data_IF_678917722339
#
_entry.id   IF_678917722339
#
_cell.length_a   1.000
_cell.length_b   1.000
_cell.length_c   1.000
_cell.angle_alpha   90.00
_cell.angle_beta   90.00
_cell.angle_gamma   90.00
#
_symmetry.space_group_name_H-M   'P 1'
#
loop_
_entity.id
_entity.type
_entity.pdbx_description
1 polymer ?
#
# COMPACT_ATOMS: atom_id res chain seq x y z
N UNK A 1 -15.54 12.88 20.93
CA UNK A 1 -13.76 12.75 21.00
C UNK A 1 -13.48 14.18 19.86
N UNK A 2 -12.28 14.54 20.24
CA UNK A 2 -11.74 16.04 19.36
C UNK A 2 -10.16 15.64 18.94
N UNK A 3 -9.67 16.03 18.11
CA UNK A 3 -8.59 16.03 17.88
C UNK A 3 -8.10 17.86 18.18
N UNK A 4 -6.70 17.55 19.00
CA UNK A 4 -6.28 18.82 19.13
C UNK A 4 -4.56 19.41 18.34
N UNK A 5 -4.72 20.13 17.71
CA UNK A 5 -3.47 20.95 18.08
C UNK A 5 -2.65 21.71 19.03
N UNK A 6 -2.02 21.35 19.16
CA UNK A 6 -1.29 22.51 20.14
C UNK A 6 -0.75 23.48 19.88
N UNK A 7 -0.92 24.20 20.24
CA UNK A 7 -0.32 25.37 20.39
C UNK A 7 0.57 26.03 21.36
N UNK A 8 0.67 25.56 22.99
CA UNK A 8 1.36 25.98 23.74
C UNK A 8 1.46 24.81 24.38
N UNK A 9 2.76 24.18 24.32
CA UNK A 9 3.24 22.80 25.71
C UNK A 9 3.30 23.73 26.67
N UNK A 10 2.83 22.57 27.81
CA UNK A 10 2.78 22.78 29.33
C UNK A 10 4.01 23.25 29.72
N UNK A 11 3.94 23.86 31.21
CA UNK A 11 5.02 23.94 31.57
C UNK A 11 4.67 23.58 33.10
N UNK A 12 6.21 24.21 34.26
CA UNK A 12 5.99 23.99 35.34
C UNK A 12 4.54 24.80 36.34
N UNK A 13 4.45 25.28 35.66
CA UNK A 13 3.41 26.55 36.14
C UNK A 13 1.89 26.62 35.34
N UNK A 14 2.42 26.53 34.10
CA UNK A 14 0.95 26.90 32.97
C UNK A 14 0.37 25.39 32.06
N UNK A 15 -0.73 24.93 32.29
CA UNK A 15 -1.17 23.95 31.50
C UNK A 15 -0.79 24.12 29.94
N UNK A 16 -1.36 23.07 29.11
CA UNK A 16 -0.74 22.87 27.69
C UNK A 16 -2.47 23.61 27.20
N UNK A 17 -1.79 24.49 26.18
CA UNK A 17 -3.40 25.16 25.07
C UNK A 17 -3.40 24.80 24.02
N UNK A 18 -4.58 24.38 23.60
CA UNK A 18 -4.67 24.08 21.74
C UNK A 18 -5.68 24.72 21.65
N UNK A 19 -5.70 24.03 20.27
CA UNK A 19 -7.28 24.30 19.26
C UNK A 19 -7.61 23.12 18.77
N UNK A 20 -8.99 22.85 18.93
CA UNK A 20 -9.43 21.87 18.33
C UNK A 20 -9.84 21.91 17.08
N UNK A 21 -9.39 20.89 15.82
CA UNK A 21 -8.96 21.07 14.96
C UNK A 21 -9.76 20.21 13.99
N UNK A 22 -10.99 19.25 14.91
CA UNK A 22 -11.57 18.21 14.52
C UNK A 22 -12.33 17.73 15.49
N UNK A 23 -13.47 17.52 15.18
CA UNK A 23 -14.44 17.02 15.93
C UNK A 23 -14.95 15.77 15.60
N UNK A 24 -14.90 14.13 16.12
CA UNK A 24 -14.76 12.99 15.46
C UNK A 24 -15.94 12.42 15.57
N UNK A 25 -16.95 13.32 16.87
CA UNK A 25 -18.29 12.75 17.03
C UNK A 25 -18.31 11.86 18.58
N UNK A 26 -19.70 11.42 18.49
CA UNK A 26 -19.68 10.51 20.15
C UNK A 26 -19.37 8.98 19.53
N UNK A 27 -20.09 8.53 18.95
CA UNK A 27 -20.29 7.22 18.23
C UNK A 27 -18.98 6.58 18.76
N UNK A 28 -18.59 5.58 20.11
CA UNK A 28 -17.44 5.18 20.31
C UNK A 28 -17.62 3.37 19.39
N UNK A 29 -17.87 3.73 18.30
CA UNK A 29 -17.92 2.21 17.38
C UNK A 29 -16.30 1.44 17.00
N UNK A 30 -16.41 0.74 16.11
CA UNK A 30 -14.98 0.21 16.09
C UNK A 30 -14.25 1.20 14.60
N UNK A 31 -15.24 1.95 13.80
CA UNK A 31 -15.07 2.93 12.72
C UNK A 31 -14.32 4.28 13.99
N UNK A 32 -14.75 4.24 15.15
CA UNK A 32 -13.82 5.75 16.12
C UNK A 32 -12.45 4.69 16.16
N UNK A 33 -12.58 3.57 16.91
CA UNK A 33 -11.30 3.51 17.08
C UNK A 33 -10.19 3.09 16.18
N UNK A 34 -10.72 2.79 14.81
CA UNK A 34 -9.72 3.04 13.49
C UNK A 34 -9.24 4.79 13.36
N UNK A 35 -10.10 5.47 13.54
CA UNK A 35 -9.55 6.84 13.73
C UNK A 35 -8.77 7.40 14.41
N UNK A 36 -9.16 7.16 15.59
CA UNK A 36 -8.05 7.24 16.49
C UNK A 36 -6.17 6.84 16.56
N UNK A 37 -6.72 5.47 16.24
CA UNK A 37 -4.49 4.65 15.78
C UNK A 37 -4.52 5.34 14.61
N UNK A 38 -5.04 5.54 13.69
CA UNK A 38 -4.66 6.25 12.64
C UNK A 38 -3.90 7.69 12.67
N UNK A 39 -4.56 8.46 13.59
CA UNK A 39 -4.23 10.03 14.08
C UNK A 39 -3.07 9.46 15.28
N UNK A 40 -3.23 9.01 16.17
CA UNK A 40 -2.39 8.92 17.22
C UNK A 40 -1.04 8.01 16.87
N UNK A 41 -0.96 7.35 15.59
CA UNK A 41 0.17 6.56 15.39
C UNK A 41 0.74 7.64 13.76
N UNK A 42 0.20 8.69 13.73
CA UNK A 42 0.45 9.15 12.67
C UNK A 42 0.43 8.49 11.06
N UNK A 43 -0.47 7.57 11.04
CA UNK A 43 -0.39 6.94 9.80
C UNK A 43 -1.21 7.36 9.02
N UNK A 44 -0.08 7.81 7.63
CA UNK A 44 -0.89 8.31 6.32
C UNK A 44 -1.94 7.29 5.73
N UNK A 45 -2.91 7.51 5.87
CA UNK A 45 -4.37 7.58 5.07
C UNK A 45 -5.02 8.25 3.94
N UNK A 46 -4.43 9.29 3.96
CA UNK A 46 -5.28 10.35 2.84
C UNK A 46 -4.41 10.11 2.05
N UNK A 47 -4.44 10.34 0.12
CA UNK A 47 -4.06 9.69 -0.72
C UNK A 47 -3.95 11.77 -1.37
N UNK A 48 -2.08 12.05 -1.55
CA UNK A 48 -2.24 13.03 -2.05
C UNK A 48 -3.16 13.55 -3.45
N UNK A 49 -3.55 14.61 -3.86
CA UNK A 49 -3.78 14.81 -5.25
C UNK A 49 -2.82 14.45 -6.43
N UNK A 50 -1.60 14.41 -6.03
CA UNK A 50 -1.12 14.23 -7.32
C UNK A 50 -0.88 12.74 -7.40
N UNK A 51 -0.96 12.20 -6.51
CA UNK A 51 -0.78 10.17 -6.61
C UNK A 51 -2.22 9.74 -7.15
N UNK A 52 -3.16 10.43 -7.00
CA UNK A 52 -4.86 10.43 -7.37
C UNK A 52 -4.32 10.65 -8.90
N UNK A 53 -4.06 11.80 -9.22
CA UNK A 53 -3.94 12.05 -10.99
C UNK A 53 -2.81 11.19 -11.51
N UNK A 54 -1.98 10.52 -11.10
CA UNK A 54 -0.74 9.66 -11.68
C UNK A 54 -1.48 8.67 -11.78
N UNK A 55 -2.17 8.15 -10.91
CA UNK A 55 -3.15 6.82 -11.44
C UNK A 55 -4.20 6.60 -12.32
N UNK A 56 -4.61 7.66 -12.30
CA UNK A 56 -5.80 8.23 -13.81
C UNK A 56 -5.04 7.50 -14.79
N UNK A 57 -4.05 7.82 -14.76
CA UNK A 57 -3.76 7.67 -16.46
C UNK A 57 -3.45 5.87 -16.55
N UNK A 58 -3.63 5.29 -16.15
CA UNK A 58 -3.57 3.73 -15.55
C UNK A 58 -4.31 2.82 -16.58
N UNK A 59 -3.75 2.05 -17.18
CA UNK A 59 -4.65 1.19 -17.93
C UNK A 59 -5.08 0.01 -17.43
N UNK A 60 -6.42 -0.65 -17.72
CA UNK A 60 -6.52 -1.90 -17.42
C UNK A 60 -6.16 -3.07 -17.57
N UNK A 61 -5.25 -2.98 -19.20
CA UNK A 61 -4.73 -4.10 -19.12
C UNK A 61 -2.97 -3.81 -19.78
N UNK A 62 -2.30 -4.28 -19.16
CA UNK A 62 -0.75 -4.12 -19.40
C UNK A 62 -0.83 -4.30 -21.50
N UNK A 63 -0.05 -3.13 -22.02
CA UNK A 63 0.16 -2.77 -23.33
C UNK A 63 0.99 -3.60 -23.69
N UNK A 64 0.82 -4.19 -24.78
CA UNK A 64 1.96 -4.96 -25.90
C UNK A 64 3.47 -4.21 -25.94
N UNK A 65 3.91 -3.30 -26.13
CA UNK A 65 4.92 -2.49 -25.80
C UNK A 65 5.61 -2.66 -24.28
N UNK A 66 4.75 -2.70 -23.58
CA UNK A 66 5.55 -3.24 -22.42
C UNK A 66 5.67 -4.50 -22.14
N UNK A 67 5.80 -5.50 -22.70
CA UNK A 67 5.98 -6.92 -23.09
C UNK A 67 7.06 -7.10 -23.80
N UNK A 68 7.58 -6.25 -24.75
CA UNK A 68 8.68 -6.59 -25.60
C UNK A 68 10.09 -6.74 -24.25
N UNK A 69 10.96 -7.46 -25.05
CA UNK A 69 11.73 -7.90 -24.13
C UNK A 69 12.07 -8.47 -22.69
N UNK A 70 10.82 -8.87 -22.28
CA UNK A 70 10.45 -9.62 -21.18
C UNK A 70 10.53 -11.08 -21.12
N UNK A 71 11.37 -12.08 -20.40
CA UNK A 71 10.87 -13.70 -20.62
C UNK A 71 9.58 -13.81 -20.18
N UNK A 72 8.98 -14.58 -21.65
CA UNK A 72 7.57 -15.24 -21.64
C UNK A 72 7.24 -16.34 -20.98
N UNK A 73 6.40 -16.10 -19.32
CA UNK A 73 6.41 -17.54 -19.02
C UNK A 73 4.59 -17.46 -18.73
N UNK A 74 3.63 -17.50 -19.94
CA UNK A 74 2.58 -16.97 -19.63
C UNK A 74 2.01 -18.52 -20.12
N UNK A 75 2.98 -19.73 -20.46
CA UNK A 75 2.34 -20.66 -20.63
C UNK A 75 3.00 -21.72 -19.32
N UNK A 76 4.01 -21.05 -18.67
CA UNK A 76 4.20 -21.83 -17.43
C UNK A 76 3.22 -21.33 -16.15
N UNK A 77 2.56 -22.57 -15.26
CA UNK A 77 1.63 -22.76 -14.75
C UNK A 77 1.90 -22.56 -13.30
N UNK A 78 2.06 -21.21 -13.39
CA UNK A 78 1.85 -20.14 -11.98
C UNK A 78 0.85 -20.18 -11.49
N UNK A 79 0.60 -19.97 -9.97
CA UNK A 79 -0.63 -19.72 -9.28
C UNK A 79 -0.12 -19.13 -7.98
N UNK A 80 -1.18 -18.37 -7.19
CA UNK A 80 -1.14 -17.64 -6.16
C UNK A 80 -2.14 -18.36 -5.19
N UNK A 81 -1.22 -18.29 -3.82
CA UNK A 81 -1.95 -19.13 -2.95
C UNK A 81 -2.30 -18.27 -1.56
N UNK A 82 -3.31 -17.51 -1.33
CA UNK A 82 -2.93 -16.08 -0.35
C UNK A 82 -5.19 -16.58 0.44
N UNK A 83 -4.75 -15.78 1.32
CA UNK A 83 -6.30 -15.66 2.13
C UNK A 83 -7.73 -15.17 1.10
N UNK A 84 -8.46 -15.83 1.68
CA UNK A 84 -9.95 -15.56 0.70
C UNK A 84 -10.44 -14.28 0.89
N UNK A 85 -10.03 -13.62 1.64
CA UNK A 85 -9.86 -11.75 1.42
C UNK A 85 -8.87 -11.22 0.56
N UNK A 86 -8.24 -11.54 0.45
CA UNK A 86 -6.70 -11.15 0.03
C UNK A 86 -7.19 -10.13 -1.77
N UNK A 87 -6.98 -9.63 -2.05
CA UNK A 87 -6.80 -9.03 -3.42
C UNK A 87 -5.27 -8.62 -4.07
N UNK A 88 -4.85 -8.43 -3.76
CA UNK A 88 -3.00 -8.06 -4.05
C UNK A 88 -2.26 -9.10 -3.75
N UNK A 89 -2.52 -10.00 -5.25
CA UNK A 89 -1.50 -10.95 -5.48
C UNK A 89 0.28 -10.37 -5.80
N UNK A 90 0.93 -10.48 -4.89
CA UNK A 90 2.25 -10.00 -4.91
C UNK A 90 3.10 -11.35 -5.80
N UNK A 91 2.88 -12.48 -5.76
CA UNK A 91 3.51 -13.53 -5.54
C UNK A 91 2.83 -14.64 -6.49
N UNK A 92 3.52 -15.32 -7.06
CA UNK A 92 3.30 -16.88 -7.98
C UNK A 92 4.40 -17.77 -8.09
N UNK A 93 3.89 -18.98 -7.64
CA UNK A 93 4.76 -20.06 -7.75
C UNK A 93 4.65 -21.32 -8.53
N UNK A 94 5.90 -21.46 -9.21
CA UNK A 94 5.45 -23.26 -9.77
C UNK A 94 7.02 -24.08 -9.57
N UNK A 95 6.99 -25.64 -9.75
CA UNK A 95 8.14 -25.74 -9.59
C UNK A 95 8.01 -27.35 -10.25
N UNK A 96 9.34 -27.34 -11.10
CA UNK A 96 9.26 -28.94 -11.91
C UNK A 96 10.38 -29.62 -11.31
N UNK A 97 10.89 -31.08 -11.49
CA UNK A 97 11.40 -31.92 -10.84
C UNK A 97 12.89 -31.69 -12.01
N UNK A 98 14.15 -31.53 -11.83
CA UNK A 98 15.42 -31.32 -12.58
C UNK A 98 15.71 -32.74 -12.91
N UNK A 99 15.92 -32.79 -14.16
CA UNK A 99 16.41 -34.05 -14.61
C UNK A 99 17.72 -34.67 -14.05
N UNK A 100 18.34 -35.60 -13.17
CA UNK A 100 19.50 -35.63 -12.31
C UNK A 100 18.97 -35.57 -11.01
N UNK A 101 17.91 -35.22 -10.49
CA UNK A 101 17.43 -35.13 -9.16
C UNK A 101 16.95 -33.44 -8.65
N UNK A 102 16.39 -33.21 -8.22
CA UNK A 102 16.41 -31.72 -7.80
C UNK A 102 15.24 -31.18 -8.03
N UNK A 103 14.99 -30.21 -7.94
CA UNK A 103 13.90 -28.96 -8.65
C UNK A 103 14.41 -27.64 -8.99
N UNK A 104 13.75 -27.62 -9.97
CA UNK A 104 13.33 -25.86 -10.76
C UNK A 104 12.25 -25.34 -9.91
N UNK A 105 12.68 -23.69 -9.01
CA UNK A 105 11.25 -23.40 -8.62
C UNK A 105 11.60 -22.37 -9.34
N UNK A 106 10.49 -21.54 -9.65
CA UNK A 106 10.51 -20.01 -10.00
C UNK A 106 9.35 -19.30 -9.34
N UNK A 107 9.71 -18.18 -8.77
CA UNK A 107 8.94 -17.34 -7.92
C UNK A 107 8.71 -15.87 -8.99
N UNK A 108 7.82 -15.89 -9.45
CA UNK A 108 7.33 -14.65 -9.59
C UNK A 108 7.22 -14.06 -8.65
N UNK A 109 6.90 -12.46 -8.95
CA UNK A 109 7.29 -11.06 -7.87
C UNK A 109 6.31 -9.85 -9.34
N UNK A 110 5.23 -9.47 -8.00
CA UNK A 110 4.69 -8.25 -9.46
C UNK A 110 6.09 -7.08 -9.11
N UNK A 111 5.58 -6.48 -10.54
CA UNK A 111 6.92 -5.74 -11.06
C UNK A 111 6.44 -4.10 -10.47
N UNK A 112 6.77 -3.90 -9.08
CA UNK A 112 6.09 -2.45 -9.01
C UNK A 112 6.68 -1.49 -9.54
N UNK A 113 8.23 -1.76 -9.26
CA UNK A 113 9.33 -0.93 -10.06
C UNK A 113 9.07 -0.57 -11.45
N UNK A 114 8.26 -1.05 -11.92
CA UNK A 114 7.78 -0.77 -13.70
C UNK A 114 6.62 0.46 -13.46
N UNK A 115 6.10 0.53 -12.57
CA UNK A 115 4.68 1.43 -12.33
C UNK A 115 5.41 2.80 -11.33
N UNK A 116 5.91 2.52 -10.19
CA UNK A 116 6.26 3.26 -9.96
C UNK A 116 8.11 3.57 -10.01
N UNK A 117 8.06 4.77 -10.38
CA UNK A 117 9.34 4.79 -11.23
C UNK A 117 9.78 6.57 -10.28
N UNK A 118 11.05 6.57 -9.55
CA UNK A 118 11.27 8.13 -9.16
C UNK A 118 12.18 8.81 -9.97
N UNK A 119 11.73 10.10 -10.13
CA UNK A 119 10.95 10.82 -9.03
C UNK A 119 9.30 11.00 -8.91
N UNK A 120 8.43 10.06 -9.15
CA UNK A 120 7.35 10.25 -9.39
C UNK A 120 6.38 10.26 -7.75
N UNK A 121 5.49 11.26 -7.53
CA UNK A 121 4.21 10.99 -6.05
C UNK A 121 4.33 9.76 -5.57
N UNK A 122 4.21 9.12 -6.56
CA UNK A 122 4.15 7.25 -5.79
C UNK A 122 5.55 6.86 -5.34
N UNK A 123 6.63 7.20 -6.04
CA UNK A 123 7.69 6.70 -6.00
C UNK A 123 8.88 7.82 -5.15
N UNK A 124 9.29 8.22 -4.10
CA UNK A 124 10.42 8.82 -3.28
C UNK A 124 11.40 8.87 -3.93
#
# INVERSE_FOLDING_TARGET
MVVVELIQRPTRRTKAIGKIVEVLGENMGTGMAVEMALRTHEIPHVWPPAVEAQVAGLKEQVPEEAKVGRVDLRDLPLVTIDGEDARDFDDAVYCEKKRGGGWRLWVAIADVSYYVRPPTPFGW
#
